data_IF_664736697694
#
_entry.id   IF_664736697694
#
_cell.length_a   1.000
_cell.length_b   1.000
_cell.length_c   1.000
_cell.angle_alpha   90.00
_cell.angle_beta   90.00
_cell.angle_gamma   90.00
#
_symmetry.space_group_name_H-M   'P 1'
#
loop_
_entity.id
_entity.type
_entity.pdbx_description
1 polymer ?
#
# COMPACT_ATOMS: atom_id res chain seq x y z
N UNK A 1 6.75 -7.43 -0.91
CA UNK A 1 7.58 -7.42 -0.06
C UNK A 1 6.89 -9.23 0.51
N UNK A 2 7.72 -9.92 1.48
CA UNK A 2 7.60 -11.15 1.01
C UNK A 2 6.16 -11.76 2.26
N UNK A 3 5.37 -11.30 2.74
CA UNK A 3 4.17 -11.48 3.15
C UNK A 3 3.52 -11.21 2.40
N UNK A 4 3.33 -10.63 0.89
CA UNK A 4 2.49 -10.39 0.38
C UNK A 4 1.54 -11.47 -0.04
N UNK A 5 1.81 -12.59 0.16
CA UNK A 5 1.21 -13.64 -0.63
C UNK A 5 0.20 -14.09 0.52
N UNK A 6 0.53 -13.92 1.82
CA UNK A 6 0.05 -14.90 2.98
C UNK A 6 -1.40 -13.46 3.19
N UNK A 7 -1.13 -12.53 2.79
CA UNK A 7 -1.80 -11.10 2.79
C UNK A 7 -3.00 -11.23 2.18
N UNK A 8 -2.39 -11.62 0.53
CA UNK A 8 -3.88 -12.26 -0.50
C UNK A 8 -4.78 -12.88 0.14
N UNK A 9 -3.83 -14.10 0.12
CA UNK A 9 -4.95 -15.17 0.89
C UNK A 9 -5.61 -15.04 2.44
N UNK A 10 -5.59 -14.14 2.91
CA UNK A 10 -5.92 -13.84 3.90
C UNK A 10 -7.11 -12.99 3.94
N UNK A 11 -6.88 -11.87 3.16
CA UNK A 11 -7.76 -11.05 1.65
C UNK A 11 -9.32 -11.67 1.40
N UNK A 12 -8.40 -12.41 0.34
CA UNK A 12 -9.70 -13.51 -0.59
C UNK A 12 -10.69 -14.19 0.71
N UNK A 13 -10.01 -15.33 2.02
CA UNK A 13 -10.37 -15.46 2.96
C UNK A 13 -11.81 -14.84 3.23
N UNK A 14 -11.38 -13.59 3.43
CA UNK A 14 -12.37 -12.68 4.17
C UNK A 14 -13.33 -12.13 2.65
N UNK A 15 -13.15 -12.26 1.41
CA UNK A 15 -14.27 -11.84 0.62
C UNK A 15 -13.23 -11.01 -0.09
N UNK A 16 -12.46 -10.34 0.06
CA UNK A 16 -11.93 -9.39 -0.99
C UNK A 16 -11.11 -9.88 -2.04
N UNK A 17 -11.68 -9.84 -3.39
CA UNK A 17 -11.45 -10.18 -4.77
C UNK A 17 -10.65 -9.11 -5.51
N UNK A 18 -10.71 -7.89 -5.25
CA UNK A 18 -9.71 -6.78 -5.90
C UNK A 18 -8.69 -6.53 -4.89
N UNK A 19 -7.51 -6.82 -5.36
CA UNK A 19 -6.17 -7.09 -5.20
C UNK A 19 -4.87 -7.02 -6.15
N UNK A 20 -4.72 -6.14 -6.15
CA UNK A 20 -3.46 -5.39 -6.83
C UNK A 20 -2.16 -5.09 -6.07
N UNK A 21 -0.94 -6.23 -6.95
CA UNK A 21 0.45 -6.24 -6.25
C UNK A 21 1.31 -5.06 -7.10
N UNK A 22 2.08 -4.95 -5.84
CA UNK A 22 3.21 -3.76 -6.42
C UNK A 22 3.90 -4.21 -5.86
N UNK A 23 5.13 -3.79 -6.18
CA UNK A 23 7.07 -4.00 -6.35
C UNK A 23 7.60 -3.13 -5.40
N UNK A 24 6.79 -1.86 -5.41
CA UNK A 24 7.23 -0.73 -4.30
C UNK A 24 6.09 0.39 -3.77
N UNK A 25 6.14 1.07 -2.96
CA UNK A 25 4.87 1.64 -2.38
C UNK A 25 4.64 3.12 -3.07
N UNK A 26 5.36 3.30 -3.32
CA UNK A 26 4.96 4.18 -4.45
C UNK A 26 4.63 4.22 -5.62
N UNK A 27 4.35 2.81 -6.29
CA UNK A 27 3.58 2.26 -7.27
C UNK A 27 2.41 2.16 -7.07
N UNK A 28 2.21 1.13 -5.41
CA UNK A 28 1.11 1.01 -4.32
C UNK A 28 0.16 2.08 -4.31
N UNK A 29 0.56 3.26 -3.98
CA UNK A 29 0.41 4.57 -3.44
C UNK A 29 -0.54 4.70 -4.97
N UNK A 30 -0.24 4.99 -6.22
CA UNK A 30 -0.75 5.29 -7.30
C UNK A 30 -1.31 4.70 -8.11
N UNK A 31 -1.39 3.26 -7.69
CA UNK A 31 -2.53 2.17 -7.84
C UNK A 31 -3.61 2.68 -7.28
N UNK A 32 -3.91 2.44 -6.09
CA UNK A 32 -4.87 3.10 -5.13
C UNK A 32 -5.32 4.38 -5.46
N UNK A 33 -4.49 5.00 -5.76
CA UNK A 33 -4.83 6.84 -5.84
C UNK A 33 -5.96 6.94 -7.26
N UNK A 34 -5.48 6.12 -7.97
CA UNK A 34 -6.21 5.47 -9.61
C UNK A 34 -7.29 4.94 -9.51
N UNK A 35 -7.55 3.88 -8.39
CA UNK A 35 -8.79 3.07 -8.26
C UNK A 35 -9.92 3.96 -7.39
N UNK A 36 -9.48 4.79 -6.47
CA UNK A 36 -10.12 5.79 -5.63
C UNK A 36 -11.16 6.39 -6.15
N UNK A 37 -12.50 7.12 -5.53
CA UNK A 37 -13.25 7.72 -6.28
C UNK A 37 -13.12 8.79 -5.34
N UNK A 38 -14.01 10.57 -5.72
CA UNK A 38 -13.98 11.16 -4.46
C UNK A 38 -14.76 10.61 -3.31
N UNK A 39 -14.28 10.88 -2.07
CA UNK A 39 -15.19 10.49 -1.24
C UNK A 39 -14.51 8.92 -0.41
N UNK A 40 -13.76 8.11 -1.09
CA UNK A 40 -13.02 7.18 -0.07
C UNK A 40 -11.23 7.73 0.46
N UNK A 41 -11.15 6.60 0.91
CA UNK A 41 -9.85 6.65 2.12
C UNK A 41 -8.78 5.75 1.45
N UNK A 42 -8.05 6.02 1.06
CA UNK A 42 -6.55 5.58 1.05
C UNK A 42 -5.50 5.10 2.17
N UNK A 43 -5.55 3.71 3.06
CA UNK A 43 -5.32 3.67 4.41
C UNK A 43 -3.41 2.77 4.22
N UNK A 44 -2.52 3.14 4.38
CA UNK A 44 -1.04 2.49 4.59
C UNK A 44 -1.25 1.96 6.09
N UNK A 45 -1.75 0.59 5.86
CA UNK A 45 -1.24 -0.51 7.16
C UNK A 45 -0.59 -1.11 6.81
N UNK A 46 0.51 -2.00 6.57
CA UNK A 46 1.31 -3.10 6.25
C UNK A 46 0.85 -3.84 7.36
N UNK A 47 0.64 -4.16 8.61
CA UNK A 47 0.23 -5.01 9.24
C UNK A 47 1.81 -5.69 9.84
N UNK A 48 2.62 -5.70 9.44
CA UNK A 48 4.47 -6.12 8.94
C UNK A 48 5.36 -5.00 9.18
N UNK A 49 6.37 -5.48 9.98
CA UNK A 49 7.90 -4.96 9.81
C UNK A 49 8.26 -5.23 8.71
N UNK A 50 8.72 -3.65 7.87
CA UNK A 50 9.58 -3.59 6.81
C UNK A 50 10.55 -3.42 6.51
N UNK A 51 11.03 -4.31 7.33
CA UNK A 51 12.69 -4.61 7.33
C UNK A 51 13.27 -4.99 5.82
N UNK A 52 12.33 -5.68 5.06
CA UNK A 52 13.09 -6.01 3.76
C UNK A 52 13.05 -4.96 2.65
N UNK A 53 12.73 -3.57 3.04
CA UNK A 53 11.83 -2.34 2.08
C UNK A 53 12.36 -0.71 2.24
N UNK A 54 12.67 -0.61 3.52
CA UNK A 54 12.73 0.20 4.26
C UNK A 54 13.62 0.24 5.42
N UNK A 55 14.42 1.02 6.58
CA UNK A 55 15.30 1.13 7.25
C UNK A 55 14.49 1.33 8.62
N UNK A 56 13.61 1.76 8.41
CA UNK A 56 12.54 1.86 9.78
C UNK A 56 10.84 2.33 8.96
N UNK A 57 10.20 2.31 10.13
CA UNK A 57 8.72 2.45 10.01
C UNK A 57 8.29 4.26 9.44
N UNK A 58 9.37 5.24 10.02
CA UNK A 58 9.43 6.45 9.79
C UNK A 58 9.61 6.97 8.49
N UNK A 59 10.48 6.08 7.95
CA UNK A 59 10.95 6.50 6.50
C UNK A 59 10.19 5.70 5.95
N UNK A 60 9.33 4.31 6.01
CA UNK A 60 7.76 4.12 5.24
C UNK A 60 6.99 4.94 4.91
N UNK A 61 6.60 5.33 6.29
CA UNK A 61 5.68 6.89 5.97
C UNK A 61 5.74 7.90 5.68
N UNK A 62 7.31 8.53 5.43
CA UNK A 62 7.59 9.73 4.99
C UNK A 62 7.50 9.43 3.31
N UNK A 63 8.17 8.23 2.71
CA UNK A 63 7.72 7.79 1.39
C UNK A 63 6.63 8.36 1.28
N UNK A 64 5.41 7.09 2.25
CA UNK A 64 4.09 7.50 1.73
C UNK A 64 3.30 8.63 1.48
N UNK A 65 3.78 9.42 2.60
CA UNK A 65 3.61 11.17 2.40
C UNK A 65 3.79 11.34 1.10
N UNK A 66 5.36 11.54 0.93
CA UNK A 66 6.10 12.42 0.05
C UNK A 66 5.40 11.57 -1.56
N UNK A 67 4.79 10.60 -1.44
CA UNK A 67 4.33 9.92 -2.92
C UNK A 67 2.80 10.50 -2.57
N UNK A 68 2.23 11.12 -1.87
CA UNK A 68 1.02 11.86 -1.68
C UNK A 68 0.88 12.66 -2.35
N UNK A 69 1.80 13.39 -1.66
CA UNK A 69 1.87 15.10 -1.94
C UNK A 69 2.64 15.24 -3.47
N UNK A 70 2.99 14.38 -4.01
CA UNK A 70 3.75 14.00 -5.26
C UNK A 70 2.18 14.03 -6.52
N UNK A 71 0.86 13.09 -6.34
CA UNK A 71 0.23 13.10 -7.06
C UNK A 71 -0.60 14.94 -7.03
N UNK A 72 -0.78 14.40 -8.63
CA UNK A 72 -1.80 15.54 -8.85
C UNK A 72 -3.34 15.78 -9.10
N UNK A 73 -3.83 16.31 -8.03
CA UNK A 73 -5.18 16.52 -8.43
C UNK A 73 -5.74 17.08 -9.69
#
# INVERSE_FOLDING_TARGET
>A
GDTASAIEEAAKKHGFFDIQKSDSLQRAVKLAYNAAMPGDVVLLSPACASWDMFESFEERGRVFKETVYSLKG
#
